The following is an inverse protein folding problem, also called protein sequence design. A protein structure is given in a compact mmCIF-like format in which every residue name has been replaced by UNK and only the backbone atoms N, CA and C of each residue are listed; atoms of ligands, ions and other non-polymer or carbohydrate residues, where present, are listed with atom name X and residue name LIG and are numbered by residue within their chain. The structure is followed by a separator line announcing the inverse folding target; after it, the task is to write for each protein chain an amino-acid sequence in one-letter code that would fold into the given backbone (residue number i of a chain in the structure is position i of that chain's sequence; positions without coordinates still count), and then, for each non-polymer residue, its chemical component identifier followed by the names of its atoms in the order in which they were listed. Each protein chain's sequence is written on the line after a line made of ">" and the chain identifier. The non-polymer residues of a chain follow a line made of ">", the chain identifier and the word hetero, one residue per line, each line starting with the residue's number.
data_IF_773592252827
#
_entry.id   IF_773592252827
#
_cell.length_a   1.000
_cell.length_b   1.000
_cell.length_c   1.000
_cell.angle_alpha   90.00
_cell.angle_beta   90.00
_cell.angle_gamma   90.00
#
_symmetry.space_group_name_H-M   'P 1'
#
loop_
_entity.id
_entity.type
_entity.pdbx_description
1 polymer ?
#
# COMPACT_ATOMS: atom_id res chain seq x y z
N UNK A 1 20.18 -4.01 94.36
CA UNK A 1 20.68 -4.48 92.66
C UNK A 1 19.82 -5.97 92.12
N UNK A 2 18.98 -6.40 92.68
CA UNK A 2 17.61 -7.33 91.90
C UNK A 2 16.37 -6.85 90.89
N UNK A 3 16.00 -5.37 91.47
CA UNK A 3 15.19 -4.58 90.72
C UNK A 3 16.18 -4.35 89.37
N UNK A 4 17.24 -3.57 89.60
CA UNK A 4 17.91 -2.96 88.22
C UNK A 4 18.25 -4.51 86.82
N UNK A 5 18.44 -5.32 87.62
CA UNK A 5 18.65 -6.57 86.75
C UNK A 5 17.36 -7.07 86.48
N UNK A 6 15.96 -7.02 86.90
CA UNK A 6 14.84 -7.04 86.07
C UNK A 6 14.55 -6.20 85.36
N UNK A 7 14.48 -4.71 85.53
CA UNK A 7 14.44 -4.06 84.43
C UNK A 7 15.49 -3.94 83.28
N UNK A 8 16.60 -4.27 83.53
CA UNK A 8 17.33 -4.42 82.40
C UNK A 8 16.50 -5.83 81.34
N UNK A 9 16.55 -6.68 82.24
CA UNK A 9 16.00 -7.69 81.22
C UNK A 9 14.33 -7.58 80.39
N UNK A 10 13.49 -6.66 81.44
CA UNK A 10 12.39 -6.24 80.72
C UNK A 10 13.00 -5.17 79.49
N UNK A 11 13.44 -4.53 79.39
CA UNK A 11 14.23 -3.65 78.67
C UNK A 11 14.51 -4.26 76.93
N UNK A 12 15.79 -5.11 77.42
CA UNK A 12 15.98 -6.07 76.43
C UNK A 12 14.71 -7.17 75.83
N UNK A 13 13.61 -7.58 76.58
CA UNK A 13 12.75 -8.58 75.64
C UNK A 13 11.72 -6.99 74.61
N UNK A 14 11.96 -6.10 75.50
CA UNK A 14 11.22 -5.51 74.42
C UNK A 14 11.36 -4.84 73.14
N UNK A 15 12.87 -4.29 72.79
CA UNK A 15 13.73 -4.07 72.14
C UNK A 15 13.65 -5.14 71.45
N UNK A 16 14.36 -6.55 71.92
CA UNK A 16 13.69 -7.77 70.55
C UNK A 16 12.50 -8.05 70.29
N UNK A 17 11.09 -7.96 70.85
CA UNK A 17 10.27 -8.11 70.47
C UNK A 17 9.50 -6.62 69.23
N UNK A 18 10.29 -5.35 69.46
CA UNK A 18 9.98 -4.45 68.45
C UNK A 18 10.57 -4.27 67.10
N UNK A 19 12.12 -5.22 67.28
CA UNK A 19 12.92 -5.81 66.18
C UNK A 19 12.04 -6.73 65.31
N UNK A 20 11.80 -7.64 66.01
CA UNK A 20 11.07 -8.97 64.95
C UNK A 20 9.74 -8.65 64.55
N UNK A 21 8.75 -7.33 65.53
CA UNK A 21 7.88 -6.71 64.94
C UNK A 21 7.99 -5.78 63.04
N UNK A 22 9.33 -5.22 63.32
CA UNK A 22 9.44 -4.51 62.64
C UNK A 22 10.48 -5.19 61.04
N UNK A 23 10.62 -6.60 61.39
CA UNK A 23 11.31 -7.27 60.48
C UNK A 23 9.58 -8.04 59.96
N UNK A 24 9.08 -8.72 60.66
CA UNK A 24 7.80 -9.08 59.87
C UNK A 24 6.80 -7.82 58.90
N UNK A 25 6.69 -6.66 59.58
CA UNK A 25 5.94 -5.54 58.89
C UNK A 25 7.10 -5.15 57.40
N UNK A 26 8.36 -5.67 57.32
CA UNK A 26 9.01 -5.28 56.16
C UNK A 26 8.98 -6.47 55.55
N UNK A 27 8.84 -7.66 55.52
CA UNK A 27 8.73 -8.84 54.82
C UNK A 27 7.24 -8.94 54.44
N UNK A 28 6.57 -8.60 54.84
CA UNK A 28 5.10 -8.42 54.55
C UNK A 28 4.63 -7.26 53.40
N UNK A 29 5.60 -5.93 53.77
CA UNK A 29 5.57 -4.83 52.36
C UNK A 29 5.92 -5.94 51.23
N UNK A 30 7.18 -6.43 51.77
CA UNK A 30 7.75 -7.37 50.38
C UNK A 30 6.76 -8.22 49.36
N UNK A 31 6.23 -8.99 49.97
CA UNK A 31 5.52 -10.11 49.57
C UNK A 31 4.18 -8.98 48.92
N UNK A 32 3.72 -8.32 49.75
CA UNK A 32 2.31 -7.00 48.94
C UNK A 32 3.22 -6.30 47.72
N UNK A 33 4.24 -6.43 47.55
CA UNK A 33 5.01 -5.52 46.74
C UNK A 33 5.13 -6.49 45.10
N UNK A 34 5.99 -8.12 45.72
CA UNK A 34 6.08 -8.91 44.48
C UNK A 34 4.59 -9.77 44.25
N UNK A 35 3.68 -9.49 44.75
CA UNK A 35 2.17 -10.00 44.28
C UNK A 35 1.51 -8.66 43.34
N UNK A 36 1.57 -7.26 43.12
CA UNK A 36 1.49 -6.48 43.17
C UNK A 36 2.50 -6.13 41.27
N UNK A 37 3.45 -6.65 41.63
CA UNK A 37 4.86 -6.40 40.64
C UNK A 37 4.19 -7.84 39.36
N UNK A 38 4.02 -9.09 39.99
CA UNK A 38 3.29 -10.16 39.12
C UNK A 38 1.93 -10.04 38.08
N UNK A 39 1.15 -9.06 39.14
CA UNK A 39 -0.12 -8.53 38.45
C UNK A 39 0.17 -7.24 37.33
N UNK A 40 1.22 -6.57 37.72
CA UNK A 40 1.62 -5.35 36.95
C UNK A 40 2.16 -6.34 35.55
N UNK A 41 2.75 -7.27 35.28
CA UNK A 41 3.69 -7.75 34.61
C UNK A 41 2.74 -8.97 33.59
N UNK A 42 1.58 -9.50 34.57
CA UNK A 42 0.24 -9.76 33.69
C UNK A 42 -0.30 -9.14 32.75
N UNK A 43 -0.66 -8.06 33.36
CA UNK A 43 -1.21 -6.67 32.71
C UNK A 43 -0.58 -6.44 31.43
N UNK A 44 0.86 -6.49 31.44
CA UNK A 44 2.00 -5.86 30.54
C UNK A 44 1.78 -6.86 29.32
N UNK A 45 1.84 -8.24 30.03
CA UNK A 45 1.86 -9.00 29.18
C UNK A 45 0.57 -9.18 27.88
N UNK A 46 -0.79 -9.21 29.01
CA UNK A 46 -2.05 -9.33 28.15
C UNK A 46 -1.94 -7.75 26.73
N UNK A 47 -0.92 -6.81 27.61
CA UNK A 47 -1.33 -5.38 26.45
C UNK A 47 -0.79 -5.80 25.32
N UNK A 48 0.52 -6.41 25.42
CA UNK A 48 1.70 -7.00 24.48
C UNK A 48 0.82 -7.94 23.73
N UNK A 49 0.23 -8.73 23.97
CA UNK A 49 -0.50 -10.12 23.19
C UNK A 49 -1.30 -9.60 22.14
N UNK A 50 -2.25 -8.58 23.02
CA UNK A 50 -3.70 -8.12 22.24
C UNK A 50 -3.24 -6.58 21.28
N UNK A 51 -1.94 -6.42 21.18
CA UNK A 51 -1.32 -4.76 20.40
C UNK A 51 -0.70 -5.66 19.37
N UNK A 52 0.25 -6.80 19.69
CA UNK A 52 0.46 -7.86 18.68
C UNK A 52 -0.64 -8.57 17.77
N UNK A 53 -1.37 -9.25 18.12
CA UNK A 53 -2.51 -9.53 17.72
C UNK A 53 -3.53 -8.30 16.84
N UNK A 54 -3.36 -7.46 17.07
CA UNK A 54 -3.97 -6.25 16.26
C UNK A 54 -2.87 -5.79 14.99
N UNK A 55 -1.79 -5.76 15.29
CA UNK A 55 -0.70 -5.38 14.33
C UNK A 55 -1.05 -6.72 13.37
N UNK A 56 -0.14 -7.98 14.06
CA UNK A 56 -0.28 -9.30 12.57
C UNK A 56 -2.02 -9.08 12.13
N UNK A 57 -3.02 -8.66 12.89
CA UNK A 57 -4.18 -8.98 11.45
C UNK A 57 -4.29 -7.93 10.73
N UNK A 58 -3.99 -6.43 11.37
CA UNK A 58 -3.58 -5.07 10.41
C UNK A 58 -2.45 -5.49 9.29
N UNK A 59 -0.85 -5.86 9.41
CA UNK A 59 -0.23 -6.92 8.46
C UNK A 59 -1.07 -7.72 7.62
N UNK A 60 -1.68 -8.40 8.24
CA UNK A 60 -2.54 -9.88 7.51
C UNK A 60 -3.57 -8.74 6.46
N UNK A 61 -4.37 -7.72 6.43
CA UNK A 61 -5.46 -7.71 5.81
C UNK A 61 -4.41 -7.05 4.76
N UNK A 62 -3.05 -5.67 5.17
CA UNK A 62 -2.61 -5.11 4.52
C UNK A 62 -1.72 -6.04 2.86
N UNK A 63 -1.78 -7.25 3.50
CA UNK A 63 -1.08 -7.97 2.32
C UNK A 63 -2.22 -8.87 1.64
N UNK A 64 -3.16 -9.42 2.41
CA UNK A 64 -4.90 -9.12 1.40
C UNK A 64 -4.75 -8.37 0.24
N UNK A 65 -5.22 -7.18 0.32
CA UNK A 65 -5.24 -5.89 0.01
C UNK A 65 -4.45 -6.06 -1.03
N UNK A 66 -3.02 -6.04 -0.88
CA UNK A 66 -1.89 -5.94 -2.04
C UNK A 66 -2.05 -7.14 -2.61
N UNK A 67 -1.89 -8.36 -2.13
CA UNK A 67 -2.21 -9.50 -3.13
C UNK A 67 -3.37 -9.77 -4.16
N UNK A 68 -4.35 -8.99 -3.55
CA UNK A 68 -5.67 -8.81 -4.44
C UNK A 68 -5.50 -7.72 -5.63
N UNK A 69 -4.64 -6.53 -5.21
CA UNK A 69 -3.98 -5.52 -6.18
C UNK A 69 -3.60 -6.11 -7.37
N UNK A 70 -2.01 -7.03 -6.82
CA UNK A 70 -1.40 -7.69 -7.88
C UNK A 70 -2.28 -8.27 -8.86
N UNK A 71 -3.00 -9.25 -8.22
CA UNK A 71 -4.03 -10.50 -8.92
C UNK A 71 -5.01 -9.49 -9.80
N UNK A 72 -5.81 -8.83 -9.75
CA UNK A 72 -6.88 -7.69 -10.73
C UNK A 72 -6.04 -6.85 -11.39
N UNK A 73 -4.45 -6.52 -11.39
CA UNK A 73 -3.66 -6.23 -12.11
C UNK A 73 -3.32 -6.76 -13.19
N UNK A 74 -2.93 -7.78 -12.85
CA UNK A 74 -2.43 -9.14 -13.39
C UNK A 74 -3.22 -9.56 -14.74
N UNK A 75 -4.41 -9.65 -14.09
CA UNK A 75 -5.90 -10.19 -15.18
C UNK A 75 -6.20 -9.45 -15.86
N UNK A 76 -6.09 -8.21 -15.54
CA UNK A 76 -6.40 -6.88 -16.28
C UNK A 76 -5.07 -6.46 -17.60
N UNK A 77 -3.93 -7.40 -17.39
CA UNK A 77 -3.10 -7.02 -18.38
C UNK A 77 -3.03 -8.36 -19.14
N UNK A 78 -3.95 -9.66 -18.67
CA UNK A 78 -3.85 -10.43 -19.41
C UNK A 78 -5.27 -10.61 -20.31
N UNK A 79 -6.14 -9.78 -20.20
CA UNK A 79 -7.33 -9.77 -20.67
C UNK A 79 -7.12 -8.38 -21.77
N UNK A 80 -5.86 -7.51 -21.60
CA UNK A 80 -5.63 -6.81 -22.57
C UNK A 80 -5.19 -7.46 -23.67
N UNK A 81 -3.78 -8.46 -23.36
CA UNK A 81 -2.98 -8.90 -24.34
C UNK A 81 -3.90 -9.47 -25.16
N UNK A 82 -5.24 -10.29 -24.53
CA UNK A 82 -6.02 -11.43 -25.20
C UNK A 82 -6.78 -10.84 -26.41
N UNK A 83 -7.65 -8.90 -25.82
CA UNK A 83 -8.35 -8.63 -26.84
C UNK A 83 -7.05 -7.78 -27.60
N UNK A 84 -5.83 -7.49 -27.36
CA UNK A 84 -5.27 -6.78 -28.95
C UNK A 84 -4.41 -8.34 -29.09
N UNK A 85 -4.53 -9.30 -29.41
CA UNK A 85 -4.58 -10.50 -30.25
C UNK A 85 -5.50 -10.67 -31.04
N UNK A 86 -6.33 -10.65 -30.51
CA UNK A 86 -8.25 -10.44 -31.67
C UNK A 86 -7.83 -9.27 -32.54
N UNK A 87 -7.31 -8.30 -32.33
CA UNK A 87 -7.36 -7.15 -33.27
C UNK A 87 -6.61 -6.92 -33.81
N UNK A 88 -5.23 -7.80 -33.68
CA UNK A 88 -4.53 -8.17 -34.34
C UNK A 88 -3.46 -6.02 -34.47
N UNK A 89 -2.12 -6.41 -34.43
CA UNK A 89 -1.29 -5.19 -34.32
C UNK A 89 -1.40 -4.22 -35.57
N UNK A 90 -1.96 -3.23 -35.43
CA UNK A 90 -1.89 -2.04 -36.61
C UNK A 90 -1.01 -2.28 -37.39
N UNK A 91 -1.14 -1.92 -38.77
CA UNK A 91 0.03 -2.00 -39.86
C UNK A 91 0.85 -1.43 -39.68
N UNK A 92 0.44 0.06 -38.80
CA UNK A 92 1.64 1.09 -39.24
C UNK A 92 2.90 0.28 -37.55
N UNK A 93 2.31 -0.42 -37.23
CA UNK A 93 3.43 -0.83 -35.64
C UNK A 93 4.50 -1.43 -35.19
N UNK A 94 4.56 -1.77 -37.02
CA UNK A 94 6.56 -1.88 -37.42
C UNK A 94 7.12 -1.32 -37.71
N UNK A 95 6.28 -0.14 -38.33
CA UNK A 95 7.28 0.94 -38.73
C UNK A 95 7.47 1.48 -37.84
N UNK A 96 7.19 1.82 -36.91
CA UNK A 96 7.00 2.88 -35.78
C UNK A 96 7.69 2.34 -34.57
N UNK A 97 8.21 0.99 -34.74
CA UNK A 97 8.70 0.31 -33.78
C UNK A 97 8.01 -0.24 -32.45
N UNK A 98 6.54 0.22 -32.51
CA UNK A 98 5.58 0.06 -31.36
C UNK A 98 5.88 -0.53 -30.47
N UNK A 99 5.43 0.07 -29.29
CA UNK A 99 5.75 -1.15 -28.32
C UNK A 99 3.95 -0.85 -27.48
N UNK A 100 3.35 -2.21 -27.40
CA UNK A 100 1.86 -2.10 -26.87
C UNK A 100 1.46 -1.58 -25.41
N UNK A 101 2.76 -1.34 -25.24
CA UNK A 101 2.79 -0.88 -23.36
C UNK A 101 2.88 0.98 -23.71
N UNK A 102 2.07 1.56 -24.74
CA UNK A 102 2.37 2.91 -24.61
C UNK A 102 1.08 3.20 -25.53
N UNK A 103 0.38 4.55 -25.30
CA UNK A 103 -0.29 5.28 -26.04
C UNK A 103 0.81 5.73 -27.33
N UNK A 104 -0.13 5.56 -28.51
CA UNK A 104 0.85 6.65 -29.47
C UNK A 104 -0.27 7.97 -29.95
N UNK A 105 0.24 9.14 -30.00
CA UNK A 105 -0.10 10.67 -30.46
C UNK A 105 0.16 10.43 -32.43
N UNK A 106 -0.89 10.61 -33.05
CA UNK A 106 -0.66 11.27 -34.19
C UNK A 106 -0.65 12.66 -34.26
N UNK A 107 0.31 13.21 -34.13
CA UNK A 107 -0.21 14.84 -34.64
C UNK A 107 -0.65 15.92 -35.30
N UNK A 108 -0.36 15.28 -36.39
CA UNK A 108 -0.97 15.86 -37.86
C UNK A 108 -2.46 15.22 -37.77
N UNK A 109 -3.21 14.21 -36.99
CA UNK A 109 -4.22 13.64 -36.91
C UNK A 109 -5.07 14.18 -36.00
N UNK A 110 -4.37 14.51 -35.34
CA UNK A 110 -5.31 15.00 -34.02
C UNK A 110 -6.15 13.59 -33.35
N UNK A 111 -5.10 12.62 -33.57
CA UNK A 111 -5.49 11.28 -33.18
C UNK A 111 -4.64 10.36 -32.29
N UNK A 112 -5.10 9.63 -30.94
CA UNK A 112 -4.75 8.49 -30.41
C UNK A 112 -4.38 7.27 -31.13
N UNK A 113 -3.69 6.43 -30.75
CA UNK A 113 -3.80 5.34 -30.69
C UNK A 113 -4.38 4.52 -29.25
N UNK A 114 -5.35 3.77 -28.85
CA UNK A 114 -5.58 3.67 -27.51
C UNK A 114 -4.95 2.38 -27.76
N UNK A 115 -3.86 1.21 -27.05
CA UNK A 115 -3.89 0.11 -26.95
C UNK A 115 -4.83 -0.64 -26.04
N UNK A 116 -5.10 -0.27 -25.11
CA UNK A 116 -5.84 -0.68 -24.12
C UNK A 116 -7.60 -0.57 -24.79
N UNK A 117 -8.06 0.05 -25.12
CA UNK A 117 -9.30 0.05 -26.28
C UNK A 117 -8.81 -0.31 -27.80
N UNK A 118 -8.06 -0.53 -27.65
CA UNK A 118 -7.45 -1.97 -29.24
C UNK A 118 -7.66 -0.99 -30.40
N UNK A 119 -7.99 0.86 -30.39
CA UNK A 119 -8.20 1.21 -31.51
C UNK A 119 -7.84 3.46 -31.45
N UNK A 120 -9.00 3.63 -32.32
CA UNK A 120 -8.37 4.93 -32.58
C UNK A 120 -8.87 6.20 -31.93
N UNK A 121 -8.72 7.02 -30.82
CA UNK A 121 -9.48 7.95 -30.52
C UNK A 121 -9.20 9.67 -31.22
N UNK A 122 -9.94 10.18 -31.35
CA UNK A 122 -9.68 11.56 -32.26
C UNK A 122 -10.58 12.21 -32.14
N UNK A 123 -10.32 13.40 -32.49
CA UNK A 123 -10.96 14.83 -32.20
C UNK A 123 -11.97 15.14 -33.26
N UNK A 124 -13.46 15.26 -33.11
CA UNK A 124 -14.41 15.46 -34.27
C UNK A 124 -15.01 16.40 -34.03
N UNK A 125 -14.89 17.98 -34.54
CA UNK A 125 -15.80 18.64 -34.11
C UNK A 125 -15.48 19.24 -32.68
N UNK A 126 -14.36 18.64 -32.27
CA UNK A 126 -14.36 19.16 -30.75
C UNK A 126 -14.24 18.51 -29.74
N UNK A 127 -15.29 17.29 -30.32
CA UNK A 127 -14.80 16.15 -29.15
C UNK A 127 -14.55 14.85 -29.53
N UNK A 128 -13.65 14.23 -28.58
CA UNK A 128 -13.02 12.93 -28.44
C UNK A 128 -13.97 11.67 -28.58
N UNK A 129 -13.88 11.66 -30.07
CA UNK A 129 -14.68 9.93 -30.22
C UNK A 129 -13.52 8.42 -30.62
N UNK A 130 -14.16 7.78 -30.45
CA UNK A 130 -13.65 6.51 -30.29
C UNK A 130 -14.06 5.61 -31.36
N UNK A 131 -13.23 4.65 -32.73
CA UNK A 131 -13.27 3.71 -33.18
C UNK A 131 -12.51 2.69 -33.16
N UNK A 132 -12.50 1.33 -33.30
CA UNK A 132 -11.99 0.17 -33.42
C UNK A 132 -11.21 0.32 -34.58
N UNK A 133 -11.36 0.77 -35.91
CA UNK A 133 -11.03 1.13 -37.22
C UNK A 133 -10.66 2.00 -37.07
N UNK A 134 -9.55 2.36 -37.93
CA UNK A 134 -8.89 3.48 -38.67
C UNK A 134 -10.07 4.28 -39.17
N UNK A 135 -9.78 5.91 -38.66
CA UNK A 135 -10.60 6.63 -38.60
C UNK A 135 -10.78 7.28 -40.34
N UNK A 136 -12.03 7.01 -40.74
CA UNK A 136 -12.15 7.31 -42.16
C UNK A 136 -10.98 8.33 -43.18
N UNK A 137 -11.00 9.49 -42.22
CA UNK A 137 -10.10 10.71 -42.78
C UNK A 137 -8.67 10.15 -42.89
N UNK A 138 -7.94 9.31 -42.16
CA UNK A 138 -6.75 8.70 -42.14
C UNK A 138 -6.41 7.42 -43.06
N UNK A 139 -7.45 6.72 -43.11
CA UNK A 139 -7.73 5.79 -44.34
C UNK A 139 -6.31 5.75 -45.79
N UNK A 140 -6.45 6.98 -46.16
CA UNK A 140 -5.81 6.98 -47.61
C UNK A 140 -4.09 7.53 -46.91
N UNK A 141 -3.63 7.45 -45.44
CA UNK A 141 -2.48 8.29 -44.92
C UNK A 141 -1.51 7.14 -45.17
N UNK A 142 -0.38 6.78 -45.42
CA UNK A 142 0.59 5.87 -45.23
C UNK A 142 1.22 6.47 -43.50
N UNK A 143 0.54 5.89 -42.40
CA UNK A 143 0.54 5.55 -41.31
C UNK A 143 1.54 5.29 -40.86
N UNK A 144 1.97 4.03 -41.72
CA UNK A 144 3.74 3.88 -41.58
C UNK A 144 5.12 5.00 -41.64
N UNK A 145 4.51 6.34 -42.28
CA UNK A 145 5.51 7.14 -42.47
C UNK A 145 5.27 8.64 -41.68
N UNK A 146 3.72 8.33 -41.00
CA UNK A 146 3.32 9.54 -40.22
C UNK A 146 4.18 10.05 -38.91
N UNK A 147 4.25 11.18 -38.46
CA UNK A 147 4.49 11.81 -37.52
C UNK A 147 4.22 10.76 -36.23
N UNK A 148 4.65 10.62 -35.70
CA UNK A 148 4.09 9.46 -34.13
C UNK A 148 4.93 10.38 -33.10
N UNK A 149 4.07 10.13 -32.14
CA UNK A 149 4.68 10.37 -30.53
C UNK A 149 4.95 9.27 -29.56
N UNK A 150 4.86 8.53 -28.97
CA UNK A 150 4.99 7.87 -28.01
C UNK A 150 5.35 7.90 -26.33
N UNK A 151 3.59 7.60 -26.37
CA UNK A 151 3.54 8.25 -24.61
C UNK A 151 3.70 7.46 -24.05
N UNK A 152 5.22 7.67 -23.22
CA UNK A 152 5.10 6.46 -22.31
C UNK A 152 4.91 6.89 -20.22
N UNK A 153 4.53 8.18 -20.73
CA UNK A 153 3.90 8.90 -19.30
C UNK A 153 2.60 8.39 -18.66
N UNK A 154 1.63 8.19 -19.68
CA UNK A 154 0.61 7.64 -19.69
C UNK A 154 0.25 6.43 -19.19
N UNK A 155 -0.59 5.85 -18.21
CA UNK A 155 -0.49 4.49 -17.70
C UNK A 155 -1.52 4.01 -18.97
N UNK A 156 -1.53 2.80 -19.61
CA UNK A 156 -1.99 2.44 -20.61
C UNK A 156 -3.63 2.25 -19.55
N UNK A 157 -3.93 1.90 -18.79
CA UNK A 157 -5.50 2.00 -17.65
C UNK A 157 -6.12 3.35 -18.00
N UNK A 158 -5.59 4.33 -18.71
CA UNK A 158 -6.19 5.88 -18.60
C UNK A 158 -6.54 6.14 -19.87
N UNK A 159 -7.28 7.27 -20.38
CA UNK A 159 -8.08 7.58 -21.27
C UNK A 159 -6.79 8.76 -22.01
N UNK A 160 -6.17 8.47 -23.61
CA UNK A 160 -5.19 9.49 -23.71
C UNK A 160 -5.36 10.83 -23.59
N UNK A 161 -6.87 11.08 -24.30
CA UNK A 161 -7.65 12.09 -25.03
C UNK A 161 -7.55 12.90 -23.49
N UNK A 162 -7.54 12.34 -22.15
CA UNK A 162 -7.55 13.54 -20.94
C UNK A 162 -6.35 14.08 -20.60
N UNK A 163 -5.40 14.04 -21.43
CA UNK A 163 -3.73 14.56 -21.54
C UNK A 163 -3.52 15.31 -22.71
N UNK A 164 -4.59 15.89 -23.83
CA UNK A 164 -4.26 15.67 -24.88
C UNK A 164 -3.44 17.01 -24.79
N UNK A 165 -3.95 18.00 -24.25
CA UNK A 165 -3.25 19.49 -23.97
C UNK A 165 -1.79 19.40 -23.55
N UNK A 166 -1.17 18.41 -23.26
CA UNK A 166 0.41 18.51 -22.74
C UNK A 166 1.25 17.94 -24.21
N UNK A 167 0.32 17.36 -24.97
CA UNK A 167 0.91 16.54 -26.43
C UNK A 167 0.76 18.13 -27.55
N UNK A 168 -0.24 18.83 -27.33
CA UNK A 168 -0.60 19.84 -28.42
C UNK A 168 0.10 21.28 -28.72
N UNK A 169 0.54 21.24 -27.26
CA UNK A 169 1.46 22.71 -27.27
C UNK A 169 2.70 22.97 -27.71
N UNK A 170 3.35 21.44 -28.33
CA UNK A 170 4.38 21.75 -28.62
C UNK A 170 4.59 21.83 -30.53
N UNK A 171 3.25 22.61 -30.99
CA UNK A 171 3.58 23.28 -32.18
C UNK A 171 2.96 24.62 -32.38
#
# INVERSE_FOLDING_TARGET
>A
MKNVIVYGAAMVLFMVGAITEVHAQRGHKEDKYWERRKEADKKRAEYIRENEKKRDEYIRERRKKEDEYYRESTKRRREYHKEVRKHGRPVWASAHRYDERNHIYFPDYRTFYDPYRGGYVFLNGGRWAFSAQIPSFMINVDLGRANVRILKDIPLERHPEDFYDDYDEEY
#
